data_IF_834085631811
#
_entry.id   IF_834085631811
#
_cell.length_a   1.000
_cell.length_b   1.000
_cell.length_c   1.000
_cell.angle_alpha   90.00
_cell.angle_beta   90.00
_cell.angle_gamma   90.00
#
_symmetry.space_group_name_H-M   'P 1'
#
loop_
_entity.id
_entity.type
_entity.pdbx_description
1 polymer ?
#
# COMPACT_ATOMS: atom_id res chain seq x y z
N UNK A 1 22.96 -1.25 -6.52
CA UNK A 1 21.60 -2.07 -5.98
C UNK A 1 20.75 -1.34 -7.21
N UNK A 2 20.47 -1.84 -8.12
CA UNK A 2 19.22 -0.78 -8.86
C UNK A 2 17.76 -1.48 -8.29
N UNK A 3 17.44 -2.59 -7.96
CA UNK A 3 16.65 -3.15 -7.41
C UNK A 3 15.75 -2.87 -6.13
N UNK A 4 16.97 -1.95 -5.70
CA UNK A 4 16.68 -1.97 -3.80
C UNK A 4 15.03 -1.92 -3.44
N UNK A 5 14.33 -0.68 -3.92
CA UNK A 5 12.68 -0.50 -3.69
C UNK A 5 11.98 -2.46 -4.03
N UNK A 6 12.74 -2.55 -4.90
CA UNK A 6 11.57 -3.78 -5.21
C UNK A 6 11.95 -5.07 -4.27
N UNK A 7 13.09 -5.26 -4.21
CA UNK A 7 13.18 -5.36 -3.23
C UNK A 7 12.87 -5.62 -1.38
N UNK A 8 12.98 -4.56 -0.89
CA UNK A 8 12.34 -3.58 0.51
C UNK A 8 10.94 -4.02 0.27
N UNK A 9 10.39 -4.05 -0.59
CA UNK A 9 8.86 -3.83 -1.29
C UNK A 9 8.07 -5.37 -1.35
N UNK A 10 8.62 -6.46 -2.01
CA UNK A 10 8.56 -7.81 -2.51
C UNK A 10 8.73 -9.07 -1.78
N UNK A 11 10.30 -8.53 -0.99
CA UNK A 11 11.02 -9.68 -0.31
C UNK A 11 11.35 -8.96 1.25
N UNK A 12 11.37 -8.12 1.42
CA UNK A 12 11.42 -7.66 3.33
C UNK A 12 10.23 -7.66 3.55
N UNK A 13 8.97 -6.70 2.50
CA UNK A 13 7.71 -6.66 2.91
C UNK A 13 7.60 -5.50 3.68
N UNK A 14 8.67 -4.56 3.27
CA UNK A 14 8.91 -3.27 3.99
C UNK A 14 7.58 -2.20 4.79
N UNK A 15 6.30 -2.79 3.50
CA UNK A 15 5.12 -1.81 3.59
C UNK A 15 3.98 -2.77 4.83
N UNK A 16 4.09 -4.03 5.21
CA UNK A 16 3.38 -4.47 6.04
C UNK A 16 4.10 -5.44 7.21
N UNK A 17 4.66 -5.54 6.96
CA UNK A 17 5.85 -6.40 8.37
C UNK A 17 5.85 -6.49 9.46
N UNK A 18 5.31 -4.71 9.84
CA UNK A 18 5.48 -4.46 11.41
C UNK A 18 3.83 -4.07 11.68
N UNK A 19 3.82 -3.80 12.77
CA UNK A 19 2.45 -3.45 13.11
C UNK A 19 2.63 -1.76 13.78
N UNK A 20 1.22 -1.19 13.35
CA UNK A 20 1.27 0.59 13.33
C UNK A 20 0.89 1.31 14.48
N UNK A 21 1.29 0.52 15.64
CA UNK A 21 0.88 0.18 16.77
C UNK A 21 0.73 2.01 17.71
N UNK A 22 0.84 3.18 16.55
CA UNK A 22 0.97 4.57 17.24
C UNK A 22 0.71 5.36 16.06
N UNK A 23 0.73 5.20 14.76
CA UNK A 23 0.51 6.21 13.57
C UNK A 23 -1.02 5.70 13.18
N UNK A 24 -1.06 7.12 12.63
CA UNK A 24 -2.86 7.09 12.45
C UNK A 24 -2.71 6.03 10.68
N UNK A 25 -3.73 5.43 10.74
CA UNK A 25 -3.96 5.18 9.54
C UNK A 25 -4.78 5.71 8.53
N UNK A 26 -4.72 5.94 7.34
CA UNK A 26 -5.34 6.91 6.30
C UNK A 26 -6.85 6.34 6.01
N UNK A 27 -7.21 5.19 5.90
CA UNK A 27 -8.59 4.78 5.73
C UNK A 27 -9.52 4.95 7.17
N UNK A 28 -8.84 4.90 8.16
CA UNK A 28 -9.30 5.43 9.33
C UNK A 28 -9.84 6.54 9.86
N UNK A 29 -9.03 7.38 9.31
CA UNK A 29 -8.61 8.99 9.59
C UNK A 29 -9.66 9.48 8.77
N UNK A 30 -9.92 9.23 7.53
CA UNK A 30 -10.57 9.22 6.19
C UNK A 30 -11.66 8.57 5.77
N UNK A 31 -12.59 8.25 6.43
CA UNK A 31 -13.04 6.77 6.25
C UNK A 31 -14.64 7.45 4.34
N UNK A 32 -14.39 8.52 4.51
CA UNK A 32 -15.95 8.95 3.55
C UNK A 32 -14.67 9.27 2.00
N UNK A 33 -13.62 9.09 2.16
CA UNK A 33 -13.19 9.10 1.22
C UNK A 33 -12.79 7.74 -0.19
N UNK A 34 -13.24 7.98 -1.10
CA UNK A 34 -13.32 6.87 -1.37
C UNK A 34 -12.33 7.06 -2.52
N UNK A 35 -11.18 5.39 -1.92
CA UNK A 35 -10.40 5.66 -2.85
C UNK A 35 -10.65 4.55 -4.06
N UNK A 36 -9.54 4.54 -5.20
CA UNK A 36 -9.45 3.21 -6.18
C UNK A 36 -8.97 2.54 -5.80
N UNK A 37 -9.65 1.15 -5.92
CA UNK A 37 -9.32 -0.23 -5.41
C UNK A 37 -7.94 -0.73 -6.98
N UNK A 38 -7.67 -1.56 -6.28
CA UNK A 38 -6.67 -2.51 -7.49
C UNK A 38 -7.22 -2.82 -8.79
N UNK A 39 -8.73 -3.97 -8.37
CA UNK A 39 -9.28 -3.95 -9.11
C UNK A 39 -9.69 -2.93 -10.22
N UNK A 40 -10.11 -1.93 -9.88
CA UNK A 40 -10.91 -1.08 -10.84
C UNK A 40 -9.65 -0.11 -11.76
N UNK A 41 -8.58 -0.33 -10.79
CA UNK A 41 -7.04 0.42 -12.00
C UNK A 41 -7.32 -0.62 -12.90
N UNK A 42 -7.13 -1.92 -12.64
CA UNK A 42 -6.59 -3.43 -13.63
C UNK A 42 -7.45 -3.13 -14.35
N UNK A 43 -8.82 -2.22 -14.22
CA UNK A 43 -9.69 -2.91 -15.29
C UNK A 43 -9.69 -1.33 -16.25
N UNK A 44 -8.54 -0.63 -15.78
CA UNK A 44 -8.39 0.84 -16.93
C UNK A 44 -7.57 0.59 -17.98
N UNK A 45 -6.60 -0.62 -17.33
CA UNK A 45 -5.41 -1.11 -18.41
C UNK A 45 -5.72 -2.08 -19.52
N UNK A 46 -7.06 -2.91 -19.57
CA UNK A 46 -7.85 -3.86 -20.58
C UNK A 46 -8.15 -3.00 -21.71
#
# INVERSE_FOLDING_TARGET
MDLIFIYSAFVKGDHTYFEIDSRSEGTQLYPDVKYTTVSEYLDTLV
#
